data_IF_823682484729
#
_entry.id   IF_823682484729
#
_cell.length_a   1.000
_cell.length_b   1.000
_cell.length_c   1.000
_cell.angle_alpha   90.00
_cell.angle_beta   90.00
_cell.angle_gamma   90.00
#
_symmetry.space_group_name_H-M   'P 1'
#
loop_
_entity.id
_entity.type
_entity.pdbx_description
1 polymer ?
#
# COMPACT_ATOMS: atom_id res chain seq x y z
N UNK A 1 -4.24 16.51 -4.56
CA UNK A 1 -2.64 16.61 -4.38
C UNK A 1 -2.62 15.11 -3.86
N UNK A 2 -1.72 13.93 -4.15
CA UNK A 2 -1.77 12.72 -3.08
C UNK A 2 -0.38 12.82 -2.82
N UNK A 3 0.25 11.95 -1.96
CA UNK A 3 1.10 11.92 -0.49
C UNK A 3 1.38 10.42 -0.46
N UNK A 4 2.86 10.37 0.10
CA UNK A 4 2.94 9.12 0.37
C UNK A 4 3.78 8.97 2.37
N UNK A 5 2.83 8.45 3.03
CA UNK A 5 3.14 9.34 4.68
C UNK A 5 3.28 7.61 4.94
N UNK A 6 4.47 8.30 5.93
CA UNK A 6 5.09 6.65 7.01
C UNK A 6 4.17 6.92 8.50
N UNK A 7 4.22 5.92 9.03
CA UNK A 7 4.28 5.98 9.93
C UNK A 7 4.78 4.86 11.12
N UNK A 8 5.44 5.07 12.14
CA UNK A 8 6.35 4.13 12.81
C UNK A 8 5.83 4.50 14.36
N UNK A 9 6.26 3.00 15.37
CA UNK A 9 5.26 3.16 16.69
C UNK A 9 6.72 3.63 17.17
N UNK A 10 5.96 4.09 18.55
CA UNK A 10 7.52 4.49 19.50
C UNK A 10 7.72 3.26 19.70
N UNK A 11 9.15 3.49 20.79
CA UNK A 11 10.28 2.77 21.69
C UNK A 11 9.77 1.44 21.45
N UNK A 12 8.48 1.97 22.46
CA UNK A 12 7.66 0.54 23.23
C UNK A 12 6.48 0.28 21.92
N UNK A 13 6.05 -0.69 21.92
CA UNK A 13 4.80 -1.10 21.33
C UNK A 13 4.22 -2.87 21.24
N UNK A 14 2.92 -2.57 21.43
CA UNK A 14 2.03 -3.65 21.29
C UNK A 14 2.90 -4.99 20.51
N UNK A 15 3.01 -6.56 21.62
CA UNK A 15 3.46 -7.53 20.39
C UNK A 15 2.32 -8.60 19.98
N UNK A 16 0.87 -7.81 20.19
CA UNK A 16 -0.58 -8.00 19.51
C UNK A 16 -0.72 -7.56 18.48
N UNK A 17 -0.43 -7.94 17.18
CA UNK A 17 -0.92 -7.62 15.80
C UNK A 17 -2.53 -7.21 15.57
N UNK A 18 -3.55 -7.76 16.50
CA UNK A 18 -4.49 -7.19 16.27
C UNK A 18 -4.61 -5.27 17.02
N UNK A 19 -3.81 -5.40 17.78
CA UNK A 19 -3.44 -3.64 18.19
C UNK A 19 -3.22 -3.15 17.04
N UNK A 20 -2.10 -3.78 16.51
CA UNK A 20 -1.98 -3.05 15.66
C UNK A 20 -2.53 -2.84 14.09
N UNK A 21 -3.77 -3.38 13.91
CA UNK A 21 -4.61 -3.25 13.41
C UNK A 21 -5.80 -2.37 13.34
N UNK A 22 -6.04 -2.52 14.90
CA UNK A 22 -6.76 -1.57 15.97
C UNK A 22 -6.32 -0.14 15.43
N UNK A 23 -5.30 0.14 15.62
CA UNK A 23 -4.49 1.98 15.45
C UNK A 23 -4.58 2.12 14.14
N UNK A 24 -4.38 1.17 13.12
CA UNK A 24 -4.36 1.22 11.58
C UNK A 24 -5.79 1.63 11.12
N UNK A 25 -6.69 0.95 11.30
CA UNK A 25 -8.09 1.25 11.59
C UNK A 25 -8.46 2.54 11.80
N UNK A 26 -7.99 2.35 13.11
CA UNK A 26 -8.52 4.42 13.54
C UNK A 26 -7.95 5.52 13.01
N UNK A 27 -6.50 5.26 12.72
CA UNK A 27 -5.99 6.22 11.81
C UNK A 27 -6.80 6.46 10.10
N UNK A 28 -7.59 4.94 9.33
CA UNK A 28 -8.24 5.48 8.77
C UNK A 28 -9.57 5.95 8.52
N UNK A 29 -9.54 5.61 9.68
CA UNK A 29 -11.00 6.32 10.12
C UNK A 29 -11.16 7.80 10.11
N UNK A 30 -9.99 8.47 10.42
CA UNK A 30 -9.93 9.45 10.69
C UNK A 30 -9.36 10.13 9.45
N UNK A 31 -8.63 9.64 8.55
CA UNK A 31 -8.50 10.12 7.24
C UNK A 31 -9.63 10.23 6.28
N UNK A 32 -10.61 9.27 6.23
CA UNK A 32 -11.57 9.30 5.56
C UNK A 32 -12.73 10.06 6.61
N UNK A 33 -12.55 10.67 7.51
CA UNK A 33 -13.40 11.98 8.25
C UNK A 33 -13.26 13.41 7.17
N UNK A 34 -11.99 13.40 6.94
CA UNK A 34 -11.05 14.50 6.19
C UNK A 34 -11.54 14.24 4.58
N UNK A 35 -12.27 13.37 4.13
CA UNK A 35 -12.33 12.70 2.90
C UNK A 35 -11.15 12.19 2.39
N UNK A 36 -9.99 11.93 2.84
CA UNK A 36 -8.75 11.05 2.21
C UNK A 36 -9.11 9.50 2.67
N UNK A 37 -8.49 9.27 1.33
CA UNK A 37 -8.04 7.67 1.14
C UNK A 37 -7.23 7.45 1.28
N UNK A 38 -6.43 6.05 1.60
CA UNK A 38 -5.44 5.45 1.92
C UNK A 38 -5.33 3.83 1.51
N UNK A 39 -3.85 3.65 0.44
CA UNK A 39 -3.59 2.51 0.01
C UNK A 39 -2.35 2.09 1.29
N UNK A 40 -2.16 1.17 2.18
CA UNK A 40 -1.65 0.81 3.31
C UNK A 40 -0.78 -0.38 2.47
N UNK A 41 1.19 -0.25 3.04
CA UNK A 41 1.69 -1.43 2.61
C UNK A 41 2.22 -1.12 3.99
N UNK A 42 2.37 -2.44 5.22
CA UNK A 42 3.15 -2.49 6.25
C UNK A 42 4.49 -3.24 5.94
N UNK A 43 4.98 -3.37 6.91
CA UNK A 43 6.36 -4.12 7.14
C UNK A 43 7.21 -4.12 8.43
N UNK A 44 7.75 -4.68 9.22
CA UNK A 44 8.52 -4.52 10.59
C UNK A 44 9.85 -4.11 10.18
N UNK A 45 10.23 -2.98 11.09
CA UNK A 45 11.41 -2.57 11.21
C UNK A 45 12.24 -4.09 11.80
N UNK A 46 13.76 -3.53 11.75
CA UNK A 46 14.79 -4.31 12.48
C UNK A 46 14.40 -4.63 13.97
N UNK A 47 13.93 -4.01 14.31
CA UNK A 47 13.86 -3.58 15.97
C UNK A 47 12.18 -4.60 16.05
N UNK A 48 11.56 -5.09 15.43
CA UNK A 48 10.18 -6.04 15.15
C UNK A 48 9.27 -4.80 15.31
N UNK A 49 8.98 -3.75 15.53
CA UNK A 49 8.09 -2.78 15.29
C UNK A 49 7.44 -3.00 13.76
N UNK A 50 6.10 -2.87 13.94
CA UNK A 50 5.33 -2.33 12.55
C UNK A 50 5.81 -0.82 12.32
N UNK A 51 5.84 -0.97 11.06
CA UNK A 51 6.24 0.66 9.96
C UNK A 51 5.39 0.24 8.68
N UNK A 52 4.53 1.57 8.73
CA UNK A 52 3.34 1.77 7.64
C UNK A 52 3.85 2.62 6.63
N UNK A 53 3.46 1.91 5.38
CA UNK A 53 3.92 3.27 4.11
C UNK A 53 2.66 3.52 3.43
N UNK A 54 2.00 4.32 3.47
CA UNK A 54 0.73 4.62 3.27
C UNK A 54 0.33 5.70 2.09
N UNK A 55 -0.34 5.49 0.97
CA UNK A 55 -0.66 6.24 -0.33
C UNK A 55 -1.85 6.88 0.11
N UNK A 56 -1.59 7.89 0.45
CA UNK A 56 -2.89 9.10 0.33
C UNK A 56 -3.23 9.98 -1.05
N UNK A 57 -4.72 9.92 -0.89
CA UNK A 57 -5.68 10.50 -1.72
C UNK A 57 -5.63 12.53 -2.10
N UNK A 58 -4.84 12.90 -0.57
CA UNK A 58 -5.40 14.09 0.24
C UNK A 58 -4.37 15.12 0.71
N UNK A 59 -4.52 15.96 0.66
CA UNK A 59 -3.46 16.74 1.39
C UNK A 59 -3.81 16.38 3.21
N UNK A 60 -2.95 16.07 3.81
CA UNK A 60 -2.94 15.92 5.48
C UNK A 60 -1.64 17.19 5.79
N UNK A 61 -2.35 17.98 7.10
CA UNK A 61 -0.69 18.65 7.83
C UNK A 61 0.40 17.57 8.06
N UNK A 62 1.44 17.68 8.16
CA UNK A 62 2.30 16.89 8.99
C UNK A 62 2.00 17.13 10.83
N UNK A 63 1.70 18.32 11.07
CA UNK A 63 1.37 18.85 13.17
C UNK A 63 0.34 17.55 12.78
N UNK A 64 -1.03 17.54 11.95
CA UNK A 64 -1.87 16.84 12.18
C UNK A 64 -2.10 15.15 12.17
N UNK A 65 -0.99 14.69 10.93
CA UNK A 65 -0.46 14.18 10.78
C UNK A 65 0.35 13.29 12.07
N UNK A 66 1.37 13.69 13.00
CA UNK A 66 1.82 13.43 13.75
C UNK A 66 0.86 13.23 14.87
N UNK A 67 0.29 14.45 15.23
CA UNK A 67 -0.89 14.36 16.69
C UNK A 67 -1.62 13.17 16.47
N UNK A 68 -2.39 12.99 15.18
CA UNK A 68 -3.05 11.87 15.22
C UNK A 68 -2.59 10.27 15.36
N UNK A 69 -1.52 9.95 15.13
CA UNK A 69 -0.35 9.09 15.08
C UNK A 69 0.07 8.82 16.92
N UNK A 70 0.40 9.77 17.40
CA UNK A 70 1.01 9.84 18.73
C UNK A 70 -0.39 9.29 19.49
N UNK A 71 -1.46 10.09 19.03
CA UNK A 71 -2.86 9.84 20.01
C UNK A 71 -3.36 8.23 20.05
N UNK A 72 -3.46 7.98 18.40
CA UNK A 72 -4.09 6.83 18.43
C UNK A 72 -2.98 5.37 18.72
N UNK A 73 -1.38 5.42 19.52
CA UNK A 73 -1.03 4.63 19.49
C UNK A 73 -0.80 4.64 20.94
N UNK A 74 -1.32 5.82 21.66
CA UNK A 74 -1.51 6.19 23.08
C UNK A 74 0.62 6.54 23.44
N UNK A 75 1.43 7.11 22.79
CA UNK A 75 2.60 7.18 22.78
C UNK A 75 3.34 7.58 24.30
N UNK A 76 3.10 8.59 24.52
CA UNK A 76 3.27 8.76 25.58
C UNK A 76 4.59 9.80 25.56
N UNK A 77 5.55 9.15 24.56
CA UNK A 77 6.70 9.90 24.30
C UNK A 77 6.95 10.80 23.27
N UNK A 78 7.60 12.39 23.79
CA UNK A 78 7.52 13.75 22.80
C UNK A 78 8.94 13.33 21.99
N UNK A 79 9.79 12.32 21.66
CA UNK A 79 10.40 12.38 20.57
C UNK A 79 9.71 11.56 19.34
N UNK A 80 8.84 10.51 19.88
CA UNK A 80 7.72 10.09 19.18
C UNK A 80 7.00 10.94 18.18
N UNK A 81 6.12 12.17 19.12
CA UNK A 81 5.19 12.72 18.40
C UNK A 81 5.91 13.71 17.43
N UNK A 82 7.12 14.29 17.59
CA UNK A 82 8.43 14.63 16.84
C UNK A 82 8.94 14.09 15.39
N UNK A 83 9.59 12.69 15.25
CA UNK A 83 10.04 11.90 14.61
C UNK A 83 9.08 10.56 13.91
N UNK A 84 7.90 10.24 14.97
CA UNK A 84 7.15 8.94 14.60
C UNK A 84 6.39 9.10 13.24
N UNK A 85 6.30 9.98 12.70
CA UNK A 85 6.08 10.20 10.86
C UNK A 85 6.66 10.72 9.92
N UNK A 86 6.36 11.09 8.88
CA UNK A 86 6.55 11.78 7.66
C UNK A 86 5.71 11.65 6.59
N UNK A 87 5.98 13.02 5.84
CA UNK A 87 5.26 13.12 4.70
C UNK A 87 5.50 13.49 3.69
N UNK A 88 5.25 13.17 2.02
CA UNK A 88 6.13 13.43 0.70
C UNK A 88 5.33 13.71 0.23
N UNK A 89 5.08 14.80 -0.16
CA UNK A 89 3.52 14.87 -1.43
C UNK A 89 4.43 14.75 -3.01
N UNK A 90 2.64 14.00 -3.43
CA UNK A 90 3.47 13.39 -5.02
C UNK A 90 3.16 14.82 -5.42
N UNK A 91 3.65 15.43 -6.56
CA UNK A 91 3.68 16.01 -7.60
C UNK A 91 4.18 15.98 -9.23
N UNK A 92 3.66 16.67 -9.88
CA UNK A 92 3.93 16.19 -11.47
C UNK A 92 5.43 16.34 -11.57
N UNK A 93 6.26 16.11 -12.98
CA UNK A 93 7.42 16.29 -12.93
C UNK A 93 8.07 17.57 -12.89
N UNK A 94 7.25 18.05 -13.71
CA UNK A 94 7.60 19.38 -14.17
C UNK A 94 7.15 20.71 -12.97
N UNK A 95 6.80 20.32 -11.66
CA UNK A 95 6.64 20.78 -10.69
C UNK A 95 7.73 21.72 -10.45
N UNK A 96 7.75 23.27 -9.83
CA UNK A 96 8.65 24.45 -10.19
C UNK A 96 9.23 23.99 -8.13
N UNK A 97 8.23 23.30 -7.39
CA UNK A 97 9.05 22.74 -5.63
C UNK A 97 9.98 21.98 -6.34
N UNK A 98 10.12 20.59 -7.30
CA UNK A 98 10.95 19.14 -7.16
C UNK A 98 12.78 19.99 -6.80
N UNK A 99 12.89 21.10 -7.69
CA UNK A 99 14.27 21.18 -7.70
C UNK A 99 14.89 22.01 -6.68
N UNK A 100 14.30 22.80 -6.29
CA UNK A 100 14.35 23.54 -4.73
C UNK A 100 14.42 22.77 -3.50
N UNK A 101 13.52 22.16 -3.02
CA UNK A 101 13.52 20.68 -2.42
C UNK A 101 15.06 19.64 -2.56
N UNK A 102 14.79 19.03 -3.68
CA UNK A 102 15.98 18.72 -4.05
C UNK A 102 17.53 19.47 -3.58
N UNK A 103 17.34 20.77 -4.05
CA UNK A 103 18.82 21.30 -3.73
C UNK A 103 19.13 21.35 -1.83
N UNK A 104 17.54 22.03 -1.15
CA UNK A 104 17.48 21.66 0.02
C UNK A 104 18.04 20.29 0.70
N UNK A 105 17.46 19.50 0.29
CA UNK A 105 17.92 18.10 0.58
C UNK A 105 19.40 17.74 0.63
N UNK A 106 20.03 17.52 -0.71
CA UNK A 106 21.10 17.68 -0.96
C UNK A 106 22.27 18.26 0.06
N UNK A 107 22.16 19.51 0.31
CA UNK A 107 22.54 20.62 1.49
C UNK A 107 22.37 20.53 2.90
N UNK A 108 21.17 19.65 3.31
CA UNK A 108 20.83 19.01 4.31
C UNK A 108 21.79 17.65 4.99
N UNK A 109 22.06 17.06 3.70
CA UNK A 109 23.04 15.61 3.75
C UNK A 109 24.15 15.95 3.80
N UNK A 110 24.28 16.97 3.15
CA UNK A 110 26.09 17.45 3.12
C UNK A 110 26.71 18.04 4.25
N UNK A 111 25.73 18.94 4.92
CA UNK A 111 25.79 19.44 6.27
C UNK A 111 25.47 18.09 7.37
N UNK A 112 25.87 17.11 7.10
CA UNK A 112 25.76 15.54 8.14
C UNK A 112 24.38 15.36 8.64
N UNK A 113 22.94 15.72 8.10
CA UNK A 113 21.67 15.95 8.82
C UNK A 113 20.89 14.04 8.21
N UNK A 114 21.32 13.33 8.92
CA UNK A 114 21.25 11.84 8.49
C UNK A 114 19.22 11.59 8.37
N UNK A 115 18.54 12.53 9.31
CA UNK A 115 17.35 12.31 9.16
C UNK A 115 16.23 13.07 8.41
N UNK A 116 17.46 13.90 7.65
CA UNK A 116 16.16 14.89 6.17
C UNK A 116 15.62 14.27 5.41
N UNK A 117 14.39 14.53 4.94
CA UNK A 117 13.67 14.33 4.34
C UNK A 117 13.35 15.15 3.25
N UNK A 118 12.96 14.53 1.96
CA UNK A 118 12.57 15.51 1.01
C UNK A 118 10.97 15.97 1.59
N UNK A 119 10.48 16.85 0.90
CA UNK A 119 9.24 17.42 1.08
C UNK A 119 8.10 17.02 -0.54
N UNK A 120 8.73 17.03 -1.47
CA UNK A 120 7.84 16.83 -2.40
C UNK A 120 8.61 15.59 -3.27
N UNK A 121 8.26 14.69 -3.89
CA UNK A 121 8.36 13.83 -4.82
C UNK A 121 7.51 13.96 -6.40
N UNK A 122 8.34 13.42 -6.97
CA UNK A 122 7.84 13.34 -8.87
C UNK A 122 7.09 11.94 -8.47
N UNK A 123 5.64 12.00 -9.87
CA UNK A 123 5.08 10.40 -9.63
C UNK A 123 5.99 9.59 -9.51
N UNK A 124 6.81 9.26 -10.86
CA UNK A 124 7.95 7.97 -11.07
C UNK A 124 8.88 7.71 -9.94
N UNK A 125 8.91 9.31 -8.68
CA UNK A 125 10.23 8.28 -7.99
C UNK A 125 9.26 7.92 -6.64
N UNK A 126 7.66 8.59 -6.46
CA UNK A 126 6.66 8.08 -5.90
C UNK A 126 6.51 6.14 -6.25
N UNK A 127 6.15 5.98 -7.45
CA UNK A 127 6.11 4.67 -8.22
C UNK A 127 7.25 3.83 -7.88
N UNK A 128 8.35 4.51 -7.95
CA UNK A 128 9.74 3.54 -7.87
C UNK A 128 9.82 3.06 -6.08
N UNK A 129 9.69 3.88 -5.55
CA UNK A 129 9.66 3.81 -3.85
C UNK A 129 8.71 2.74 -3.39
N UNK A 130 7.01 2.82 -3.89
CA UNK A 130 6.12 1.82 -3.76
C UNK A 130 6.47 0.48 -4.25
N UNK A 131 7.16 0.08 -5.36
CA UNK A 131 7.84 -0.79 -5.73
C UNK A 131 9.15 -1.41 -5.03
N UNK A 132 9.87 -0.58 -4.50
CA UNK A 132 10.82 -0.82 -3.36
C UNK A 132 10.27 -1.62 -2.24
N UNK A 133 9.43 -1.44 -1.71
CA UNK A 133 8.41 -1.85 -0.80
C UNK A 133 7.58 -3.28 -0.73
N UNK A 134 7.36 -3.18 -2.28
CA UNK A 134 6.73 -4.75 -2.66
C UNK A 134 7.86 -5.97 -2.80
N UNK A 135 9.17 -4.86 -2.95
CA UNK A 135 9.92 -6.01 -2.98
C UNK A 135 10.93 -6.71 -1.90
N UNK A 136 11.04 -5.67 -0.90
CA UNK A 136 11.67 -5.62 -0.08
C UNK A 136 10.48 -7.29 1.20
N UNK A 137 11.02 -8.05 0.73
CA UNK A 137 10.77 -9.62 1.11
C UNK A 137 10.92 -10.35 2.66
N UNK A 138 12.22 -9.43 2.72
CA UNK A 138 12.89 -10.07 4.78
C UNK A 138 12.33 -9.10 5.57
N UNK A 139 11.32 -7.67 5.12
CA UNK A 139 10.76 -6.79 5.83
C UNK A 139 9.35 -7.14 6.22
N UNK A 140 9.06 -8.26 5.45
CA UNK A 140 7.58 -9.15 5.63
C UNK A 140 7.77 -10.23 6.33
N UNK A 141 9.05 -10.70 6.95
CA UNK A 141 9.09 -12.03 8.17
C UNK A 141 8.35 -10.94 9.22
N UNK A 142 7.56 -12.18 9.82
CA UNK A 142 6.75 -11.90 11.72
C UNK A 142 7.78 -12.05 12.23
N UNK A 143 8.30 -11.00 12.93
CA UNK A 143 9.34 -10.89 14.30
C UNK A 143 8.62 -12.16 15.54
N UNK A 144 9.38 -13.41 16.12
CA UNK A 144 8.85 -14.44 16.75
C UNK A 144 7.90 -14.33 17.65
N UNK A 145 8.48 -13.15 18.08
CA UNK A 145 7.46 -12.37 19.87
C UNK A 145 5.80 -11.86 18.92
N UNK A 146 5.97 -11.37 17.77
CA UNK A 146 4.76 -10.77 17.26
C UNK A 146 4.20 -12.30 17.27
N UNK A 147 2.18 -11.85 17.81
CA UNK A 147 1.30 -12.68 17.61
C UNK A 147 0.01 -11.96 16.60
N UNK A 148 -0.72 -13.00 15.49
CA UNK A 148 -1.88 -11.98 15.44
C UNK A 148 -1.29 -10.89 13.94
N UNK A 149 -0.45 -10.67 13.39
CA UNK A 149 0.29 -9.61 12.85
C UNK A 149 -0.85 -9.71 11.37
N UNK A 150 -1.57 -10.54 10.68
CA UNK A 150 -2.41 -10.58 10.55
C UNK A 150 -2.17 -10.07 8.60
N UNK A 151 -2.66 -9.08 7.83
CA UNK A 151 -2.48 -9.13 6.30
C UNK A 151 -1.44 -7.64 6.31
N UNK A 152 -0.41 -7.77 5.82
CA UNK A 152 0.49 -6.45 5.21
C UNK A 152 0.12 -5.45 4.46
N UNK A 153 -1.05 -5.49 3.55
CA UNK A 153 -1.94 -4.92 2.81
C UNK A 153 -3.08 -4.30 3.30
N UNK A 154 -3.62 -2.97 3.16
CA UNK A 154 -5.25 -2.91 3.30
C UNK A 154 -4.89 -1.78 2.45
N UNK A 155 -6.68 -1.48 2.17
CA UNK A 155 -6.71 0.18 1.37
C UNK A 155 -8.17 0.58 2.19
N UNK A 156 -8.82 2.09 2.08
CA UNK A 156 -10.26 2.21 2.21
C UNK A 156 -11.06 1.56 0.59
N UNK A 157 -11.95 1.37 0.80
CA UNK A 157 -12.93 0.99 0.07
C UNK A 157 -13.60 2.18 -0.91
N UNK A 158 -13.44 1.76 -1.85
CA UNK A 158 -13.68 2.44 -3.23
C UNK A 158 -12.59 3.26 -3.61
N UNK A 159 -11.31 3.29 -2.73
CA UNK A 159 -9.99 3.44 -3.51
C UNK A 159 -9.49 3.37 -4.94
N UNK A 160 -9.70 2.45 -5.15
CA UNK A 160 -9.75 1.94 -6.49
C UNK A 160 -10.83 1.92 -7.59
N UNK A 161 -11.14 2.74 -8.23
CA UNK A 161 -11.91 2.96 -9.20
C UNK A 161 -12.22 1.74 -10.13
N UNK A 162 -13.63 1.11 -10.15
CA UNK A 162 -13.66 -0.01 -10.72
C UNK A 162 -13.33 0.61 -12.01
N UNK A 163 -12.50 -0.50 -12.68
CA UNK A 163 -11.71 0.66 -14.44
C UNK A 163 -13.22 -0.92 -15.28
N UNK A 164 -13.63 -1.46 -14.69
CA UNK A 164 -14.24 -2.63 -15.74
C UNK A 164 -15.20 -3.07 -15.07
N UNK A 165 -16.56 -3.34 -14.71
CA UNK A 165 -17.54 -4.15 -14.44
C UNK A 165 -18.15 -4.65 -15.73
N UNK A 166 -17.55 -6.41 -15.66
CA UNK A 166 -18.25 -7.13 -16.82
C UNK A 166 -19.77 -7.53 -15.83
N UNK A 167 -20.68 -6.52 -16.62
CA UNK A 167 -22.12 -7.37 -16.18
C UNK A 167 -22.43 -8.54 -16.61
N UNK A 168 -22.43 -10.10 -16.16
CA UNK A 168 -22.60 -11.26 -16.23
C UNK A 168 -24.47 -11.28 -16.23
N UNK A 169 -25.64 -11.20 -17.40
CA UNK A 169 -26.67 -11.67 -17.16
C UNK A 169 -26.76 -12.79 -17.87
N UNK A 170 -28.01 -13.22 -17.27
CA UNK A 170 -28.56 -15.24 -17.30
C UNK A 170 -29.29 -15.58 -15.93
N UNK A 171 -29.93 -16.49 -16.06
CA UNK A 171 -30.40 -17.35 -15.63
C UNK A 171 -29.23 -17.32 -14.35
N UNK A 172 -29.99 -17.74 -12.65
CA UNK A 172 -28.93 -18.22 -11.68
C UNK A 172 -27.97 -19.35 -12.10
N UNK A 173 -28.35 -20.66 -13.22
CA UNK A 173 -27.90 -21.58 -13.36
C UNK A 173 -26.84 -21.36 -14.16
N UNK A 174 -26.90 -20.80 -15.30
CA UNK A 174 -25.63 -19.64 -16.22
C UNK A 174 -24.97 -19.10 -15.39
N UNK A 175 -25.18 -18.38 -14.42
CA UNK A 175 -24.24 -17.24 -13.87
C UNK A 175 -23.36 -17.81 -12.68
N UNK A 176 -24.16 -19.12 -12.50
CA UNK A 176 -23.01 -20.22 -11.45
C UNK A 176 -21.98 -20.51 -12.73
N UNK A 177 -22.55 -20.96 -13.56
CA UNK A 177 -21.41 -21.99 -14.65
C UNK A 177 -20.79 -20.75 -14.92
N UNK A 178 -20.76 -19.87 -15.29
CA UNK A 178 -19.99 -18.49 -16.01
C UNK A 178 -18.96 -17.93 -14.93
N UNK A 179 -19.36 -17.91 -13.76
CA UNK A 179 -18.43 -17.22 -12.73
C UNK A 179 -17.25 -18.63 -12.45
N UNK A 180 -18.09 -20.02 -11.97
CA UNK A 180 -17.21 -20.94 -11.76
C UNK A 180 -15.90 -21.50 -13.23
N UNK A 181 -16.62 -21.22 -14.60
CA UNK A 181 -15.47 -21.10 -15.36
C UNK A 181 -14.36 -20.04 -15.41
N UNK A 182 -14.69 -18.78 -14.98
CA UNK A 182 -13.92 -17.43 -14.87
C UNK A 182 -12.50 -18.01 -13.62
N UNK A 183 -13.29 -18.45 -12.18
CA UNK A 183 -12.65 -19.24 -11.39
C UNK A 183 -11.68 -20.06 -11.73
N UNK A 184 -11.98 -20.97 -12.45
CA UNK A 184 -11.33 -22.27 -13.19
C UNK A 184 -9.97 -21.92 -13.60
N UNK A 185 -10.17 -20.85 -14.71
CA UNK A 185 -9.67 -20.50 -15.64
C UNK A 185 -8.73 -19.19 -14.46
N UNK A 186 -9.35 -18.33 -13.74
CA UNK A 186 -8.09 -17.96 -13.01
C UNK A 186 -6.82 -18.40 -12.22
N UNK A 187 -7.62 -19.13 -11.32
CA UNK A 187 -6.43 -20.82 -10.73
C UNK A 187 -5.65 -21.20 -11.33
N UNK A 188 -5.80 -21.54 -13.10
CA UNK A 188 -4.78 -22.11 -13.85
C UNK A 188 -3.82 -20.97 -14.14
N UNK A 189 -4.21 -19.66 -14.31
CA UNK A 189 -3.01 -18.86 -14.16
C UNK A 189 -2.45 -18.82 -12.97
N UNK A 190 -3.19 -18.61 -11.79
CA UNK A 190 -2.27 -18.71 -10.60
C UNK A 190 -1.39 -19.86 -10.71
N UNK A 191 -1.41 -20.48 -10.97
CA UNK A 191 -0.54 -21.80 -10.82
C UNK A 191 0.12 -22.02 -12.09
N UNK A 192 -0.01 -21.49 -12.90
CA UNK A 192 1.00 -21.28 -14.29
C UNK A 192 1.75 -20.09 -13.35
N UNK A 193 1.52 -19.15 -12.66
CA UNK A 193 2.58 -18.09 -12.29
C UNK A 193 3.15 -18.35 -10.85
N UNK A 194 3.45 -20.00 -10.90
CA UNK A 194 3.83 -20.36 -8.68
C UNK A 194 3.24 -20.01 -7.59
N UNK A 195 1.88 -19.37 -7.94
CA UNK A 195 1.26 -18.89 -6.64
C UNK A 195 -0.15 -20.03 -6.35
N UNK A 196 0.42 -20.39 -5.39
CA UNK A 196 -0.51 -21.63 -4.46
C UNK A 196 -1.76 -20.42 -3.70
N UNK A 197 -2.59 -20.04 -4.24
CA UNK A 197 -4.19 -19.84 -3.60
C UNK A 197 -5.43 -20.71 -2.64
N UNK A 198 -4.78 -19.81 -1.37
CA UNK A 198 -5.59 -20.94 0.06
C UNK A 198 -6.87 -20.20 0.47
N UNK A 199 -7.40 -18.97 -0.36
CA UNK A 199 -8.63 -18.28 0.26
C UNK A 199 -9.82 -18.71 0.01
N UNK A 200 -10.85 -18.47 0.56
CA UNK A 200 -12.13 -18.13 0.30
C UNK A 200 -12.45 -17.13 -1.16
N UNK A 201 -12.75 -17.12 -2.18
CA UNK A 201 -12.88 -16.65 -3.70
C UNK A 201 -13.71 -14.67 -3.22
N UNK A 202 -13.76 -14.10 -2.79
CA UNK A 202 -14.17 -12.89 -2.46
C UNK A 202 -14.85 -12.84 -3.97
N UNK A 203 -15.46 -11.93 -4.36
CA UNK A 203 -15.87 -11.04 -5.59
C UNK A 203 -14.83 -9.46 -5.67
N UNK A 204 -14.43 -9.73 -4.83
CA UNK A 204 -13.74 -8.31 -4.51
C UNK A 204 -12.29 -8.28 -4.86
N UNK A 205 -11.72 -9.19 -5.31
CA UNK A 205 -9.80 -9.23 -5.50
C UNK A 205 -9.51 -8.39 -6.38
N UNK A 206 -8.35 -7.85 -5.44
CA UNK A 206 -7.33 -6.58 -5.71
C UNK A 206 -6.40 -7.32 -6.80
N UNK A 207 -6.55 -6.73 -7.93
CA UNK A 207 -5.86 -7.33 -9.40
C UNK A 207 -4.72 -6.52 -9.63
N UNK A 208 -3.83 -6.91 -10.04
CA UNK A 208 -2.74 -6.66 -10.80
C UNK A 208 -3.54 -5.83 -12.00
N UNK A 209 -4.19 -4.83 -11.90
CA UNK A 209 -5.53 -4.50 -13.39
C UNK A 209 -4.90 -4.21 -14.81
N UNK A 210 -3.35 -4.14 -14.69
CA UNK A 210 -2.83 -3.93 -15.86
C UNK A 210 -2.46 -4.77 -16.46
N UNK A 211 -1.83 -6.23 -15.41
CA UNK A 211 -1.38 -7.25 -16.47
C UNK A 211 -2.49 -8.57 -16.79
N UNK A 212 -3.57 -8.37 -15.86
CA UNK A 212 -4.95 -8.62 -16.22
C UNK A 212 -5.68 -8.37 -17.59
N UNK A 213 -6.18 -7.00 -17.71
CA UNK A 213 -6.44 -6.18 -18.62
C UNK A 213 -5.60 -6.47 -20.06
N UNK A 214 -3.86 -6.13 -19.96
CA UNK A 214 -3.27 -6.90 -21.21
C UNK A 214 -3.97 -8.24 -21.45
N UNK A 215 -3.35 -9.21 -20.39
CA UNK A 215 -4.02 -10.90 -20.69
C UNK A 215 -5.41 -11.24 -21.44
N UNK A 216 -6.53 -10.47 -21.05
CA UNK A 216 -7.61 -11.10 -21.22
C UNK A 216 -7.95 -9.91 -22.87
N UNK A 217 -7.28 -8.87 -22.94
CA UNK A 217 -7.12 -7.91 -24.09
C UNK A 217 -6.12 -8.94 -25.21
N UNK A 218 -5.28 -9.94 -25.45
CA UNK A 218 -4.75 -10.36 -25.77
C UNK A 218 -5.45 -11.44 -26.43
N UNK A 219 -5.60 -12.49 -24.95
CA UNK A 219 -6.84 -13.24 -25.34
C UNK A 219 -8.04 -13.32 -26.25
N UNK A 220 -8.68 -12.21 -26.02
CA UNK A 220 -9.99 -11.66 -27.15
C UNK A 220 -9.17 -11.60 -28.28
N UNK A 221 -8.14 -11.06 -28.58
CA UNK A 221 -7.51 -10.85 -29.61
C UNK A 221 -7.00 -11.83 -30.44
N UNK A 222 -6.92 -13.40 -30.19
CA UNK A 222 -6.44 -14.63 -30.63
C UNK A 222 -5.29 -14.35 -30.20
N UNK A 223 -3.79 -13.91 -29.35
CA UNK A 223 -2.86 -14.07 -29.48
C UNK A 223 -2.51 -15.00 -28.43
N UNK A 224 -1.86 -16.23 -29.16
CA UNK A 224 -1.02 -17.05 -28.58
C UNK A 224 0.10 -16.99 -27.70
N UNK A 225 0.20 -17.20 -26.27
CA UNK A 225 1.43 -17.60 -25.36
C UNK A 225 2.49 -18.59 -26.20
N UNK A 226 3.08 -17.50 -26.61
CA UNK A 226 4.73 -18.21 -26.53
C UNK A 226 5.15 -18.76 -25.04
N UNK A 227 5.19 -19.89 -24.90
CA UNK A 227 5.90 -20.54 -23.52
C UNK A 227 7.02 -20.09 -23.37
N UNK A 228 7.29 -19.70 -21.76
CA UNK A 228 8.50 -18.65 -21.58
C UNK A 228 9.70 -19.84 -21.80
N UNK A 229 11.16 -19.66 -22.46
CA UNK A 229 11.78 -20.77 -22.38
C UNK A 229 12.28 -20.79 -20.81
N UNK A 230 12.65 -22.41 -20.71
CA UNK A 230 13.02 -23.05 -19.67
C UNK A 230 14.15 -22.60 -19.33
#
# INVERSE_FOLDING_TARGET
MKAIVCLTYPSEYPEDGRAFKRHLDTFQKRLKRLSIQGFTCMEFQERGAPHYHILITGILDRHELSRMWFEIVNSGDPQHLQAGTSIQFIVDDDDYRLEPDRVRYREMKRKGRKNVKRMFIARAEAESYMIGYFKKMNQKVIPDHIKNAGRFWSHNRGLVAKLHAVVLSGNDHDLKRKVRLLRRWYMSKLRSWGIRYKGQFLPEIIWDGMRFVNDLLRHARGDTLEPASS
#
